data_IF_437458569228
#
_entry.id   IF_437458569228
#
_cell.length_a   1.000
_cell.length_b   1.000
_cell.length_c   1.000
_cell.angle_alpha   90.00
_cell.angle_beta   90.00
_cell.angle_gamma   90.00
#
_symmetry.space_group_name_H-M   'P 1'
#
loop_
_entity.id
_entity.type
_entity.pdbx_description
1 polymer ?
#
# COMPACT_ATOMS: atom_id res chain seq x y z
N UNK A 1 2.19 -1.10 25.43
CA UNK A 1 1.69 -0.48 23.89
C UNK A 1 1.99 0.78 23.90
N UNK A 2 2.31 1.45 23.21
CA UNK A 2 2.46 3.03 22.13
C UNK A 2 1.51 2.96 21.39
N UNK A 3 0.26 3.55 21.47
CA UNK A 3 -0.85 3.76 20.66
C UNK A 3 -0.51 4.99 20.37
N UNK A 4 -0.24 4.95 19.03
CA UNK A 4 -0.05 6.06 17.88
C UNK A 4 -1.84 6.62 17.56
N UNK A 5 -1.94 7.66 17.80
CA UNK A 5 -3.24 8.34 17.88
C UNK A 5 -3.20 9.26 16.62
N UNK A 6 -2.25 9.47 15.51
CA UNK A 6 -2.05 10.23 14.17
C UNK A 6 -1.94 11.74 14.92
N UNK A 7 -1.96 12.68 14.07
CA UNK A 7 -2.28 14.23 14.34
C UNK A 7 -3.51 14.71 13.59
N UNK A 8 -4.08 15.22 14.65
CA UNK A 8 -5.48 16.11 13.55
C UNK A 8 -4.98 17.54 12.86
N UNK A 9 -5.63 17.51 11.79
CA UNK A 9 -5.86 18.71 11.05
C UNK A 9 -7.01 19.25 10.68
N UNK A 10 -7.40 20.54 11.24
CA UNK A 10 -8.32 20.88 11.15
C UNK A 10 -9.20 20.24 11.99
N UNK A 11 -9.23 20.10 12.93
CA UNK A 11 -10.42 18.99 14.11
C UNK A 11 -10.75 17.83 13.78
N UNK A 12 -9.99 17.49 12.37
CA UNK A 12 -9.71 15.75 12.01
C UNK A 12 -9.00 15.06 12.61
N UNK A 13 -9.35 14.09 13.32
CA UNK A 13 -8.13 12.95 13.78
C UNK A 13 -8.29 11.81 12.99
N UNK A 14 -7.30 10.91 12.35
CA UNK A 14 -7.12 9.73 11.52
C UNK A 14 -8.43 8.61 12.44
N UNK A 15 -8.70 7.85 12.16
CA UNK A 15 -9.50 6.69 12.38
C UNK A 15 -8.50 5.25 11.80
N UNK A 16 -7.81 5.18 13.14
CA UNK A 16 -7.24 3.79 13.04
C UNK A 16 -7.41 2.53 13.27
N UNK A 17 -7.66 1.32 13.11
CA UNK A 17 -7.96 0.28 13.55
C UNK A 17 -7.12 0.00 14.88
N UNK A 18 -7.36 -0.78 15.81
CA UNK A 18 -6.46 -1.28 17.11
C UNK A 18 -5.56 -2.44 16.60
N UNK A 19 -5.93 -3.22 15.65
CA UNK A 19 -4.29 -3.98 14.89
C UNK A 19 -4.04 -3.28 13.96
N UNK A 20 -3.72 -2.43 14.03
CA UNK A 20 -2.88 -1.60 13.09
C UNK A 20 -1.53 -1.48 13.49
N UNK A 21 -0.15 -1.89 13.15
CA UNK A 21 1.21 -1.59 13.07
C UNK A 21 1.26 -0.18 12.41
N UNK A 22 1.93 0.89 13.21
CA UNK A 22 2.60 2.43 13.11
C UNK A 22 3.91 2.39 14.00
N UNK A 23 5.23 2.39 12.59
CA UNK A 23 6.35 2.48 12.87
C UNK A 23 6.44 3.64 13.77
N UNK A 24 8.04 3.65 13.99
CA UNK A 24 8.33 5.25 14.50
C UNK A 24 8.86 6.03 13.40
N UNK A 25 8.20 7.23 13.69
CA UNK A 25 8.74 8.43 12.57
C UNK A 25 7.48 8.18 11.04
N UNK A 26 6.64 7.28 11.45
CA UNK A 26 5.52 7.57 10.39
C UNK A 26 4.51 8.77 11.04
N UNK A 27 4.11 9.28 9.70
CA UNK A 27 3.43 10.74 9.70
C UNK A 27 2.11 10.22 9.13
N UNK A 28 0.79 10.13 10.51
CA UNK A 28 -0.22 10.06 9.69
C UNK A 28 -1.29 11.50 10.22
N UNK A 29 -2.13 12.19 9.60
CA UNK A 29 -3.13 13.20 9.86
C UNK A 29 -3.64 13.92 8.83
N UNK A 30 -4.54 14.19 9.89
CA UNK A 30 -5.86 15.03 8.79
C UNK A 30 -7.08 13.42 8.94
N UNK A 31 -8.30 13.48 7.74
CA UNK A 31 -8.80 12.68 7.20
C UNK A 31 -8.14 11.03 6.58
N UNK A 32 -7.54 10.65 7.52
CA UNK A 32 -6.66 9.03 6.84
C UNK A 32 -7.63 7.88 7.89
N UNK A 33 -8.15 6.89 7.24
CA UNK A 33 -8.86 5.96 7.59
C UNK A 33 -7.99 4.48 7.42
N UNK A 34 -7.24 3.60 8.42
CA UNK A 34 -6.34 2.40 7.99
C UNK A 34 -7.34 1.10 8.67
N UNK A 35 -7.71 0.31 7.81
CA UNK A 35 -8.04 -0.90 8.28
C UNK A 35 -7.46 -1.96 8.29
N UNK A 36 -7.82 -3.29 9.63
CA UNK A 36 -7.23 -3.60 10.29
C UNK A 36 -6.17 -4.86 9.90
N UNK A 37 -5.08 -5.15 10.74
CA UNK A 37 -3.82 -6.11 10.37
C UNK A 37 -3.18 -5.21 9.18
N UNK A 38 -3.13 -4.02 8.95
CA UNK A 38 -2.77 -3.10 8.22
C UNK A 38 -1.20 -2.37 8.77
N UNK A 39 -0.06 -1.65 7.80
CA UNK A 39 1.08 -1.81 8.80
C UNK A 39 1.65 -0.64 7.61
N UNK A 40 2.02 0.22 8.67
CA UNK A 40 2.68 1.74 8.31
C UNK A 40 4.43 1.77 8.71
N UNK A 41 4.88 1.89 8.08
CA UNK A 41 6.36 1.63 8.09
C UNK A 41 7.24 3.07 8.59
N UNK A 42 8.38 2.78 8.86
CA UNK A 42 9.23 3.77 8.85
C UNK A 42 9.19 5.31 8.46
N UNK A 43 9.17 6.10 8.58
CA UNK A 43 8.87 7.54 7.75
C UNK A 43 7.89 7.67 6.65
N UNK A 44 6.99 6.92 6.73
CA UNK A 44 6.31 6.99 5.70
C UNK A 44 5.04 8.24 6.07
N UNK A 45 4.64 8.89 5.18
CA UNK A 45 3.81 10.10 5.22
C UNK A 45 2.30 9.31 4.54
N UNK A 46 1.27 10.24 5.36
CA UNK A 46 0.30 9.67 4.90
C UNK A 46 -0.67 11.17 5.68
N UNK A 47 -0.67 11.95 4.53
CA UNK A 47 -1.51 13.48 4.78
C UNK A 47 -2.73 13.72 4.26
N UNK A 48 -3.95 13.55 4.54
CA UNK A 48 -5.16 13.76 4.34
C UNK A 48 -6.09 15.27 4.86
N UNK A 49 -5.08 16.14 4.23
CA UNK A 49 -6.05 17.56 4.34
C UNK A 49 -6.60 18.29 3.83
N UNK A 50 -6.94 17.91 2.45
CA UNK A 50 -7.47 18.37 1.55
C UNK A 50 -8.95 17.45 0.89
N UNK A 51 -8.55 16.15 1.62
CA UNK A 51 -9.66 15.25 1.18
C UNK A 51 -9.18 14.10 2.09
N UNK A 52 -9.62 12.62 1.63
CA UNK A 52 -9.49 11.72 2.54
C UNK A 52 -8.35 10.60 1.86
N UNK A 53 -7.59 9.59 3.01
CA UNK A 53 -6.97 8.97 2.63
C UNK A 53 -7.92 7.56 3.08
N UNK A 54 -7.97 6.78 2.34
CA UNK A 54 -8.34 5.22 2.96
C UNK A 54 -7.50 4.10 2.43
N UNK A 55 -6.97 2.94 3.42
CA UNK A 55 -6.36 2.08 3.54
C UNK A 55 -7.20 1.36 4.11
N UNK A 56 -7.20 0.12 2.95
CA UNK A 56 -7.63 -1.24 3.12
C UNK A 56 -6.99 -2.24 4.38
N UNK A 57 -7.78 -3.63 4.88
CA UNK A 57 -7.02 -4.44 5.71
C UNK A 57 -5.94 -5.26 4.85
N UNK A 58 -5.02 -5.88 5.74
CA UNK A 58 -3.59 -6.47 5.59
C UNK A 58 -3.27 -5.92 4.34
N UNK A 59 -3.05 -4.39 4.47
CA UNK A 59 -2.11 -3.21 3.63
C UNK A 59 -0.84 -2.73 4.03
N UNK A 60 0.35 -2.81 3.63
CA UNK A 60 1.66 -2.14 4.21
C UNK A 60 1.88 -1.20 3.23
N UNK A 61 2.30 -0.29 3.54
CA UNK A 61 2.59 1.31 3.01
C UNK A 61 4.22 1.30 3.68
N UNK A 62 4.77 0.88 3.16
CA UNK A 62 6.75 0.18 3.38
C UNK A 62 7.44 2.13 3.44
N UNK A 63 8.63 2.04 3.94
CA UNK A 63 9.32 3.01 4.59
C UNK A 63 9.40 4.44 3.70
N UNK A 64 9.32 5.29 3.94
CA UNK A 64 9.01 6.59 2.94
C UNK A 64 8.87 6.56 2.00
N UNK A 65 7.56 5.52 2.38
CA UNK A 65 6.26 5.50 1.09
C UNK A 65 5.18 7.13 1.50
N UNK A 66 4.61 7.55 0.85
CA UNK A 66 3.74 9.11 0.74
C UNK A 66 2.90 9.01 -0.22
N UNK A 67 1.70 8.97 1.14
CA UNK A 67 0.07 8.97 0.31
C UNK A 67 -0.29 10.24 0.51
N UNK A 68 -1.05 11.20 -0.61
CA UNK A 68 -1.70 12.50 -0.40
C UNK A 68 -2.46 12.26 -1.18
N UNK A 69 -3.59 13.55 -1.36
CA UNK A 69 -4.59 13.59 -1.98
C UNK A 69 -4.69 15.23 -2.41
N UNK A 70 -5.49 15.28 -3.48
CA UNK A 70 -5.73 16.77 -4.05
C UNK A 70 -7.26 17.05 -4.10
N UNK A 71 -7.53 18.03 -4.29
CA UNK A 71 -8.85 18.60 -4.37
C UNK A 71 -10.17 17.82 -4.83
N UNK A 72 -11.18 17.14 -4.26
CA UNK A 72 -11.78 16.09 -5.61
C UNK A 72 -11.20 15.19 -5.86
N UNK A 73 -9.81 14.77 -5.07
CA UNK A 73 -9.77 13.39 -5.80
C UNK A 73 -8.63 12.76 -4.34
N UNK A 74 -9.43 11.87 -3.30
CA UNK A 74 -9.15 11.08 -2.44
C UNK A 74 -7.98 9.88 -2.92
N UNK A 75 -7.19 9.77 -1.59
CA UNK A 75 -6.36 8.66 -1.78
C UNK A 75 -6.54 7.39 -1.52
N UNK A 76 -6.99 6.42 -2.17
CA UNK A 76 -7.73 4.82 -1.99
C UNK A 76 -6.61 3.88 -2.02
N UNK A 77 -6.79 3.22 -0.80
CA UNK A 77 -5.44 1.96 -1.23
C UNK A 77 -6.70 0.72 -0.93
N UNK A 78 -6.91 -0.20 -1.71
CA UNK A 78 -8.01 -1.30 -1.70
C UNK A 78 -7.40 -2.54 -0.22
N UNK A 79 -7.23 -3.53 -0.04
CA UNK A 79 -7.27 -4.33 0.91
C UNK A 79 -5.74 -5.54 -0.08
N UNK A 80 -5.03 -5.88 0.73
CA UNK A 80 -3.88 -6.64 0.63
C UNK A 80 -3.31 -6.15 -0.55
N UNK A 81 -2.86 -4.80 -0.47
CA UNK A 81 -2.32 -3.76 -1.56
C UNK A 81 -0.45 -3.72 -0.43
N UNK A 82 0.63 -3.95 -1.53
CA UNK A 82 1.85 -3.35 -1.06
C UNK A 82 2.34 -2.35 -1.85
N UNK A 83 2.27 -1.40 -0.77
CA UNK A 83 3.02 0.01 -1.19
C UNK A 83 4.79 -0.03 -1.25
N UNK A 84 5.35 -0.22 -1.79
CA UNK A 84 6.69 -0.37 -1.90
C UNK A 84 7.75 1.06 -1.51
N UNK A 85 8.73 1.10 -0.71
CA UNK A 85 9.90 1.82 -0.54
C UNK A 85 9.94 2.99 -0.92
N UNK A 86 9.44 4.35 -0.71
CA UNK A 86 9.48 5.37 -1.10
C UNK A 86 8.84 5.33 -2.68
N UNK A 87 7.61 4.62 -2.84
CA UNK A 87 6.44 5.44 -3.62
C UNK A 87 5.39 6.50 -3.04
N UNK A 88 5.31 6.80 -4.14
CA UNK A 88 4.27 7.65 -4.75
C UNK A 88 3.09 7.56 -4.71
N UNK A 89 1.60 7.51 -4.12
CA UNK A 89 0.46 7.61 -4.84
C UNK A 89 -0.38 9.22 -4.29
N UNK A 90 -0.42 9.71 -5.04
CA UNK A 90 -1.18 10.82 -5.12
C UNK A 90 -2.72 11.29 -5.37
N UNK A 91 -3.35 11.50 -4.66
CA UNK A 91 -4.88 11.49 -5.20
C UNK A 91 -5.40 10.18 -6.19
N UNK A 92 -4.88 9.52 -5.88
CA UNK A 92 -5.61 8.41 -6.76
C UNK A 92 -6.24 6.81 -6.05
N UNK A 93 -6.70 5.96 -7.22
CA UNK A 93 -7.06 4.43 -6.46
C UNK A 93 -6.48 3.64 -7.01
N UNK A 94 -6.20 2.70 -6.26
CA UNK A 94 -5.22 1.28 -6.16
C UNK A 94 -6.29 0.07 -5.06
N UNK A 95 -6.96 -0.48 -6.67
CA UNK A 95 -7.44 -1.71 -5.94
C UNK A 95 -7.10 -2.49 -5.08
N UNK A 96 -7.69 -3.41 -4.58
CA UNK A 96 -7.23 -4.81 -4.22
C UNK A 96 -6.05 -5.42 -4.56
N UNK A 97 -4.86 -6.18 -3.94
CA UNK A 97 -4.12 -7.15 -3.98
C UNK A 97 -3.14 -6.44 -5.59
N UNK A 98 -2.99 -5.02 -5.01
CA UNK A 98 -1.91 -4.84 -6.14
C UNK A 98 -0.48 -4.33 -5.24
N UNK A 99 0.50 -4.29 -6.40
CA UNK A 99 1.80 -4.03 -5.61
C UNK A 99 2.19 -3.31 -6.57
N UNK A 100 2.79 -1.92 -5.56
CA UNK A 100 3.21 -0.55 -6.00
C UNK A 100 4.78 -0.55 -5.57
N UNK A 101 5.49 -0.97 -6.71
CA UNK A 101 6.72 -1.01 -6.56
C UNK A 101 7.59 0.40 -6.02
N UNK A 102 8.59 -0.06 -5.51
CA UNK A 102 10.26 0.65 -4.84
C UNK A 102 10.00 2.12 -5.92
N UNK A 103 10.15 2.85 -5.20
CA UNK A 103 9.96 4.73 -5.85
C UNK A 103 8.77 4.87 -6.97
N UNK A 104 8.26 3.98 -7.28
CA UNK A 104 7.28 4.25 -8.34
C UNK A 104 6.13 5.46 -7.81
N UNK A 105 5.68 5.73 -8.98
CA UNK A 105 5.31 7.65 -8.50
C UNK A 105 3.79 6.96 -9.29
N UNK A 106 2.04 7.19 -8.75
CA UNK A 106 0.83 7.47 -9.07
C UNK A 106 0.23 8.67 -8.64
N UNK A 107 0.38 9.37 -10.27
CA UNK A 107 -0.30 10.23 -10.12
C UNK A 107 -1.77 10.71 -9.92
N UNK A 108 -2.42 11.75 -9.83
CA UNK A 108 -3.38 12.46 -9.44
C UNK A 108 -4.50 11.87 -10.48
N UNK A 109 -6.01 11.16 -9.83
CA UNK A 109 -6.86 10.91 -10.73
C UNK A 109 -6.14 8.96 -11.25
N UNK A 110 -5.75 9.01 -11.40
CA UNK A 110 -5.51 7.50 -12.10
C UNK A 110 -5.79 5.92 -10.90
N UNK A 111 -6.17 4.76 -11.93
CA UNK A 111 -7.13 3.98 -11.57
C UNK A 111 -6.45 2.84 -11.61
N UNK A 112 -5.84 2.30 -10.63
CA UNK A 112 -4.71 0.64 -10.79
C UNK A 112 -6.50 -0.12 -10.26
N UNK A 113 -6.26 -1.20 -11.35
CA UNK A 113 -6.87 -2.28 -11.33
C UNK A 113 -6.59 -3.77 -10.79
N UNK A 114 -7.51 -3.96 -9.74
CA UNK A 114 -6.94 -5.18 -9.34
C UNK A 114 -6.05 -6.35 -10.07
N UNK A 115 -5.30 -6.70 -8.74
CA UNK A 115 -3.99 -8.17 -8.98
C UNK A 115 -2.71 -7.09 -9.89
N UNK A 116 -3.10 -5.76 -10.13
CA UNK A 116 -1.85 -5.41 -10.86
C UNK A 116 -0.70 -4.73 -10.41
N UNK A 117 0.31 -4.83 -11.16
CA UNK A 117 1.96 -4.33 -10.33
C UNK A 117 2.47 -3.44 -11.49
N UNK A 118 2.53 -2.38 -10.44
CA UNK A 118 3.54 -1.35 -10.90
C UNK A 118 4.82 -1.28 -10.58
N UNK A 119 5.94 -1.67 -11.45
CA UNK A 119 7.08 -2.06 -11.33
C UNK A 119 7.81 -0.91 -10.58
N UNK A 120 8.75 -1.08 -9.86
CA UNK A 120 9.69 0.12 -9.34
C UNK A 120 10.08 0.83 -9.90
N UNK A 121 9.87 2.32 -9.65
CA UNK A 121 10.45 3.32 -10.52
C UNK A 121 9.77 3.48 -11.60
N UNK A 122 8.86 2.98 -11.87
CA UNK A 122 7.36 3.17 -13.08
C UNK A 122 6.46 5.06 -12.69
N UNK A 123 6.52 5.06 -13.87
CA UNK A 123 5.33 6.32 -13.64
C UNK A 123 4.02 6.45 -14.40
N UNK A 124 3.32 6.10 -13.44
CA UNK A 124 1.91 6.59 -13.45
C UNK A 124 1.10 7.13 -14.10
N UNK A 125 0.89 8.04 -15.11
CA UNK A 125 -0.05 9.67 -15.28
C UNK A 125 -1.09 9.83 -14.88
N UNK A 126 -1.11 10.73 -14.26
CA UNK A 126 -2.50 11.68 -14.34
C UNK A 126 -3.78 10.89 -14.62
N UNK A 127 -4.81 10.91 -14.22
CA UNK A 127 -5.72 9.64 -15.06
C UNK A 127 -5.67 8.74 -15.91
N UNK A 128 -4.79 8.20 -15.58
CA UNK A 128 -4.30 6.75 -16.23
C UNK A 128 -5.08 5.91 -15.63
N UNK A 129 -6.08 5.08 -16.11
CA UNK A 129 -6.98 3.71 -15.96
C UNK A 129 -5.55 2.31 -16.39
N UNK A 130 -5.26 1.68 -15.12
CA UNK A 130 -4.58 0.35 -15.47
C UNK A 130 -5.77 -0.33 -14.97
N UNK A 131 -5.82 -1.42 -16.42
CA UNK A 131 -6.60 -2.52 -16.33
C UNK A 131 -6.26 -3.63 -15.31
N UNK A 132 -6.88 -4.56 -14.47
CA UNK A 132 -6.71 -5.56 -13.97
C UNK A 132 -5.47 -6.60 -14.30
N UNK A 133 -4.94 -6.63 -13.43
CA UNK A 133 -3.54 -7.75 -13.25
C UNK A 133 -2.73 -7.29 -14.77
N UNK A 134 -2.76 -6.04 -14.48
CA UNK A 134 -1.21 -5.23 -15.62
C UNK A 134 -0.62 -5.69 -15.27
N UNK A 135 1.01 -5.89 -15.60
CA UNK A 135 2.43 -5.38 -15.00
C UNK A 135 2.67 -4.09 -15.98
N UNK A 136 3.07 -3.26 -15.34
CA UNK A 136 2.99 -1.61 -15.74
C UNK A 136 4.94 -1.25 -15.20
N UNK A 137 5.47 -1.31 -16.69
CA UNK A 137 6.90 -0.67 -15.94
C UNK A 137 7.13 0.66 -17.18
N UNK A 138 8.50 1.70 -16.50
CA UNK A 138 8.69 2.80 -17.28
C UNK A 138 8.47 3.68 -17.05
N UNK A 139 9.17 4.76 -17.79
CA UNK A 139 8.24 6.08 -17.49
C UNK A 139 8.18 6.88 -19.17
N UNK A 140 7.43 7.48 -19.51
CA UNK A 140 6.09 6.69 -18.30
C UNK A 140 5.59 4.96 -18.90
N UNK A 141 4.96 5.28 -17.62
CA UNK A 141 4.40 3.57 -17.61
C UNK A 141 3.18 3.39 -18.48
N UNK A 142 3.42 1.99 -18.93
CA UNK A 142 3.15 1.04 -19.93
C UNK A 142 2.69 0.16 -19.41
N UNK A 143 1.71 -0.87 -19.56
CA UNK A 143 1.50 -2.19 -19.41
C UNK A 143 2.36 -3.01 -20.55
N UNK A 144 2.88 -3.82 -19.71
CA UNK A 144 3.82 -4.83 -20.77
C UNK A 144 3.40 -6.09 -20.56
N UNK A 145 2.28 -6.70 -19.75
CA UNK A 145 2.09 -7.64 -19.84
C UNK A 145 0.81 -7.62 -19.11
N UNK A 146 0.13 -8.69 -19.21
CA UNK A 146 -1.35 -9.55 -18.19
C UNK A 146 -1.07 -10.60 -17.90
N UNK A 147 -1.46 -10.65 -16.88
CA UNK A 147 -0.88 -11.95 -15.81
C UNK A 147 -1.32 -11.85 -14.12
N UNK A 148 -2.39 -12.76 -13.72
CA UNK A 148 -2.45 -13.25 -12.75
C UNK A 148 -1.61 -13.27 -11.58
N UNK A 149 -1.17 -12.70 -10.70
CA UNK A 149 -0.60 -12.10 -9.83
C UNK A 149 -0.75 -12.05 -8.11
N UNK A 150 -2.46 -12.14 -8.28
CA UNK A 150 -2.87 -11.96 -7.12
C UNK A 150 -2.76 -13.23 -5.88
N UNK A 151 -2.50 -14.15 -6.13
CA UNK A 151 -2.01 -15.00 -5.09
C UNK A 151 -0.27 -14.46 -4.35
N UNK A 152 0.46 -14.50 -5.44
CA UNK A 152 1.80 -13.98 -4.91
C UNK A 152 1.82 -12.01 -4.19
N UNK A 153 0.96 -11.42 -4.70
CA UNK A 153 0.51 -10.20 -3.62
C UNK A 153 -0.32 -10.49 -2.32
N UNK A 154 -1.32 -11.35 -2.68
CA UNK A 154 -1.98 -11.85 -1.16
C UNK A 154 -1.00 -12.07 -0.01
N UNK A 155 0.09 -12.95 -0.96
CA UNK A 155 1.16 -13.98 0.38
C UNK A 155 2.01 -12.58 0.67
N UNK A 156 2.67 -11.47 -0.43
CA UNK A 156 3.60 -10.91 0.20
C UNK A 156 2.92 -9.72 1.24
N UNK A 157 1.59 -9.48 1.34
CA UNK A 157 0.93 -8.70 1.93
C UNK A 157 0.70 -9.31 3.45
N UNK A 158 0.49 -10.54 3.66
CA UNK A 158 0.53 -11.10 4.93
C UNK A 158 1.63 -11.35 5.73
N UNK A 159 2.88 -11.72 4.56
CA UNK A 159 4.11 -11.37 5.07
C UNK A 159 4.44 -10.42 6.02
N UNK A 160 3.64 -9.18 5.80
CA UNK A 160 4.05 -8.06 6.24
C UNK A 160 3.37 -7.91 7.51
N UNK A 161 2.52 -8.30 7.75
CA UNK A 161 1.19 -8.76 8.90
C UNK A 161 2.22 -9.53 9.78
N UNK A 162 2.94 -10.81 9.41
CA UNK A 162 3.35 -11.94 10.37
C UNK A 162 4.74 -11.43 10.31
N UNK A 163 5.52 -9.93 10.11
CA UNK A 163 6.59 -9.71 9.95
C UNK A 163 6.50 -8.42 11.75
N UNK A 164 5.90 -7.93 11.53
CA UNK A 164 5.49 -6.82 12.92
C UNK A 164 4.78 -7.33 13.90
N UNK A 165 3.69 -8.02 13.53
CA UNK A 165 3.02 -9.21 15.00
C UNK A 165 3.89 -10.17 15.44
N UNK A 166 4.67 -11.12 14.70
CA UNK A 166 5.05 -12.37 15.49
C UNK A 166 6.21 -11.98 15.34
N UNK A 167 7.21 -11.81 14.26
CA UNK A 167 8.70 -11.56 14.35
C UNK A 167 9.17 -10.23 15.23
N UNK A 168 8.76 -9.10 15.08
CA UNK A 168 8.53 -8.36 15.93
C UNK A 168 8.38 -8.60 17.32
N UNK A 169 7.32 -9.48 18.08
CA UNK A 169 6.29 -9.60 19.09
C UNK A 169 5.62 -8.54 19.59
N UNK A 170 5.14 -7.97 18.83
CA UNK A 170 4.25 -6.57 19.05
C UNK A 170 2.41 -7.16 18.89
N UNK A 171 2.43 -8.55 18.70
CA UNK A 171 1.21 -9.25 18.52
C UNK A 171 1.22 -10.49 18.66
N UNK A 172 1.96 -11.11 19.40
CA UNK A 172 1.79 -12.82 19.01
C UNK A 172 1.01 -13.67 18.83
N UNK A 173 -0.30 -13.11 19.45
CA UNK A 173 -1.44 -13.68 19.34
C UNK A 173 -2.15 -12.92 18.21
N UNK A 174 -1.69 -12.81 17.35
CA UNK A 174 -2.95 -11.84 15.95
C UNK A 174 -3.77 -13.24 15.18
N UNK A 175 -4.82 -12.68 15.10
CA UNK A 175 -5.73 -13.56 14.18
C UNK A 175 -5.70 -13.34 12.74
N UNK A 176 -6.95 -14.22 12.14
CA UNK A 176 -6.89 -14.07 10.95
C UNK A 176 -5.79 -15.12 9.56
N UNK A 177 -5.93 -14.41 8.71
CA UNK A 177 -4.91 -15.35 7.56
C UNK A 177 -3.61 -15.21 7.97
N UNK A 178 -2.90 -16.03 7.98
CA UNK A 178 -1.18 -15.76 7.80
C UNK A 178 -0.24 -16.24 6.77
N UNK A 179 1.20 -15.84 6.44
CA UNK A 179 1.65 -16.21 5.26
C UNK A 179 1.95 -17.32 5.02
N UNK A 180 2.16 -17.96 3.96
CA UNK A 180 2.58 -19.52 3.86
C UNK A 180 3.63 -19.69 4.24
N UNK A 181 4.57 -18.64 4.12
CA UNK A 181 6.05 -19.22 5.12
C UNK A 181 7.02 -19.33 3.34
N UNK A 182 6.23 -19.19 2.17
CA UNK A 182 7.31 -19.38 0.21
C UNK A 182 7.12 -18.97 -0.52
N UNK A 183 6.08 -17.65 -0.48
CA UNK A 183 5.40 -17.28 -1.32
C UNK A 183 6.28 -15.89 -1.42
N UNK A 184 7.79 -15.41 -2.51
CA UNK A 184 7.94 -14.18 -2.82
C UNK A 184 7.37 -13.54 -4.23
N UNK A 185 6.66 -12.51 -3.73
CA UNK A 185 6.56 -11.58 -5.45
C UNK A 185 8.30 -11.29 -6.11
N UNK A 186 8.26 -11.52 -7.57
CA UNK A 186 9.30 -11.40 -8.35
C UNK A 186 10.31 -11.96 -7.93
N UNK A 187 10.48 -13.60 -7.13
CA UNK A 187 11.49 -14.28 -7.74
C UNK A 187 11.27 -15.43 -8.38
N UNK A 188 9.71 -15.64 -8.64
CA UNK A 188 9.76 -16.25 -10.20
C UNK A 188 10.65 -15.81 -11.18
N UNK A 189 12.12 -16.08 -11.14
CA UNK A 189 12.90 -16.14 -12.32
C UNK A 189 11.80 -17.51 -13.04
N UNK A 190 11.33 -17.43 -13.98
CA UNK A 190 11.16 -18.24 -14.94
C UNK A 190 12.34 -19.10 -15.69
N UNK A 191 12.36 -19.91 -15.18
CA UNK A 191 13.95 -20.74 -15.69
C UNK A 191 13.31 -20.51 -16.71
N UNK A 192 13.74 -19.90 -17.94
CA UNK A 192 14.11 -20.07 -19.42
C UNK A 192 14.51 -21.32 -19.99
N UNK A 193 14.32 -22.24 -20.09
CA UNK A 193 14.27 -23.77 -20.55
C UNK A 193 15.17 -23.25 -21.94
#
# INVERSE_FOLDING_TARGET
MYTYQGNAFQGITPTIDDEVYIAEGAVVVGDVRIGKYSSIWYNAVMRGDVDYISIGSNTNIQDLACLHVANNYPCIIGDYVTVGHCAVVHGAVVEDHCLIGMSATVLTGAKIGRGSIIAAGALVLENQVIPPNSLVVGVPGKVVRTADHIRDIHQQALKYKDEWAIQYGLHPDIEGEMYDGKTIVGTSRDKAE
#
